data_IF_319763582464
#
_entry.id   IF_319763582464
#
_cell.length_a   1.000
_cell.length_b   1.000
_cell.length_c   1.000
_cell.angle_alpha   90.00
_cell.angle_beta   90.00
_cell.angle_gamma   90.00
#
_symmetry.space_group_name_H-M   'P 1'
#
loop_
_entity.id
_entity.type
_entity.pdbx_description
1 polymer ?
#
# COMPACT_ATOMS: atom_id res chain seq x y z
N UNK A 1 -11.27 -1.08 4.22
CA UNK A 1 -11.29 -1.15 2.87
C UNK A 1 -12.37 -2.13 2.04
N UNK A 2 -13.23 -1.38 1.28
CA UNK A 2 -14.00 -2.12 0.57
C UNK A 2 -12.97 -2.74 -0.61
N UNK A 3 -13.18 -4.16 -1.15
CA UNK A 3 -12.73 -4.72 -2.57
C UNK A 3 -12.56 -3.49 -3.69
N UNK A 4 -13.62 -2.45 -3.73
CA UNK A 4 -13.51 -1.60 -5.16
C UNK A 4 -12.51 -0.15 -4.37
N UNK A 5 -12.05 -0.52 -3.06
CA UNK A 5 -11.04 1.26 -2.38
C UNK A 5 -9.84 0.35 -3.00
N UNK A 6 -9.47 -0.96 -2.57
CA UNK A 6 -8.15 -1.57 -2.89
C UNK A 6 -7.92 -1.46 -4.89
N UNK A 7 -9.42 -1.66 -5.41
CA UNK A 7 -8.83 -1.94 -7.11
C UNK A 7 -8.52 0.09 -7.21
N UNK A 8 -9.31 0.66 -7.25
CA UNK A 8 -9.14 2.16 -6.99
C UNK A 8 -7.39 2.57 -6.76
N UNK A 9 -7.47 2.50 -5.38
CA UNK A 9 -5.78 2.52 -5.15
C UNK A 9 -4.78 2.31 -6.08
N UNK A 10 -4.58 0.82 -5.78
CA UNK A 10 -3.93 0.23 -7.00
C UNK A 10 -3.99 0.40 -8.54
N UNK A 11 -5.00 1.09 -8.78
CA UNK A 11 -5.44 1.71 -10.39
C UNK A 11 -3.99 3.14 -10.43
N UNK A 12 -4.46 3.86 -9.23
CA UNK A 12 -3.94 4.95 -9.19
C UNK A 12 -2.52 4.69 -9.11
N UNK A 13 -1.81 3.85 -8.46
CA UNK A 13 -0.42 3.71 -8.01
C UNK A 13 0.12 3.43 -9.82
N UNK A 14 -0.78 2.09 -10.42
CA UNK A 14 -0.30 1.82 -11.85
C UNK A 14 -0.31 2.71 -12.82
N UNK A 15 -0.70 3.95 -12.79
CA UNK A 15 -1.08 4.30 -13.89
C UNK A 15 0.36 5.63 -13.09
N UNK A 16 0.32 5.92 -11.80
CA UNK A 16 1.73 6.90 -11.26
C UNK A 16 3.14 5.99 -12.06
N UNK A 17 3.17 4.71 -11.71
CA UNK A 17 4.39 3.94 -12.32
C UNK A 17 4.35 3.84 -13.42
N UNK A 18 3.74 4.00 -14.46
CA UNK A 18 3.95 4.12 -16.35
C UNK A 18 3.73 5.22 -16.35
N UNK A 19 3.83 6.27 -15.34
CA UNK A 19 3.93 7.73 -15.75
C UNK A 19 2.12 8.06 -16.96
N UNK A 20 1.68 7.49 -16.62
CA UNK A 20 0.19 7.76 -17.13
C UNK A 20 -0.85 8.77 -16.13
N UNK A 21 0.04 10.21 -16.83
CA UNK A 21 -0.63 11.08 -15.78
C UNK A 21 -2.34 11.57 -16.14
N UNK A 22 -2.69 11.36 -17.09
CA UNK A 22 -4.18 11.70 -17.87
C UNK A 22 -5.05 10.49 -17.01
N UNK A 23 -4.84 9.03 -16.55
CA UNK A 23 -5.35 8.74 -15.98
C UNK A 23 -5.28 8.48 -14.68
N UNK A 24 -4.12 8.79 -14.24
CA UNK A 24 -4.04 8.83 -12.68
C UNK A 24 -5.11 10.22 -12.25
N UNK A 25 -4.92 11.45 -13.20
CA UNK A 25 -6.01 12.48 -12.88
C UNK A 25 -7.28 12.01 -12.57
N UNK A 26 -7.63 11.68 -13.63
CA UNK A 26 -9.01 10.72 -14.08
C UNK A 26 -9.73 10.23 -12.96
N UNK A 27 -8.84 9.21 -11.96
CA UNK A 27 -9.29 8.42 -10.89
C UNK A 27 -8.88 9.61 -9.54
N UNK A 28 -8.17 10.21 -9.73
CA UNK A 28 -8.47 11.17 -9.14
C UNK A 28 -9.78 12.34 -8.76
N UNK A 29 -10.28 12.35 -9.61
CA UNK A 29 -11.24 13.39 -9.53
C UNK A 29 -12.84 12.57 -9.46
N UNK A 30 -12.32 11.36 -9.85
CA UNK A 30 -13.86 10.63 -10.12
C UNK A 30 -13.79 9.91 -7.87
N UNK A 31 -12.64 9.48 -7.33
CA UNK A 31 -12.27 9.27 -6.65
C UNK A 31 -12.49 10.47 -5.06
N UNK A 32 -12.41 11.68 -5.42
CA UNK A 32 -12.41 12.83 -4.36
C UNK A 32 -10.70 12.66 -3.99
N UNK A 33 -9.91 13.83 -3.84
CA UNK A 33 -8.79 13.61 -3.56
C UNK A 33 -8.56 13.40 -2.11
N UNK A 34 -9.63 13.27 -1.14
CA UNK A 34 -9.58 13.22 0.27
C UNK A 34 -9.80 12.10 0.28
N UNK A 35 -10.52 11.12 -0.31
CA UNK A 35 -11.11 9.94 0.37
C UNK A 35 -9.55 8.84 -0.52
N UNK A 36 -9.22 9.27 -1.89
CA UNK A 36 -8.06 8.49 -2.42
C UNK A 36 -7.09 8.82 -1.84
N UNK A 37 -6.41 9.85 -0.80
CA UNK A 37 -5.38 10.45 -0.05
C UNK A 37 -5.33 8.97 1.21
N UNK A 38 -6.79 8.76 1.97
CA UNK A 38 -6.92 7.57 2.53
C UNK A 38 -6.57 6.51 1.95
N UNK A 39 -7.20 5.94 1.15
CA UNK A 39 -6.70 4.77 0.33
C UNK A 39 -5.29 4.81 0.33
N UNK A 40 -4.59 5.73 -0.36
CA UNK A 40 -3.34 5.55 -0.36
C UNK A 40 -2.22 5.00 0.57
N UNK A 41 -2.57 5.91 1.76
CA UNK A 41 -1.93 5.64 3.26
C UNK A 41 -2.52 4.37 3.78
N UNK A 42 -3.68 3.66 3.47
CA UNK A 42 -3.75 2.46 3.91
C UNK A 42 -3.40 1.56 3.48
N UNK A 43 -3.33 1.25 1.86
CA UNK A 43 -2.58 0.68 1.42
C UNK A 43 -0.65 0.82 1.83
N UNK A 44 -0.07 2.03 1.89
CA UNK A 44 1.04 2.05 2.18
C UNK A 44 1.12 1.12 3.86
N UNK A 45 0.20 1.68 4.29
CA UNK A 45 0.01 0.81 5.93
C UNK A 45 0.39 -0.72 5.93
N UNK A 46 -0.60 -1.23 4.85
CA UNK A 46 -0.96 -2.47 4.28
C UNK A 46 0.26 -3.32 3.86
N UNK A 47 1.42 -2.29 3.39
CA UNK A 47 2.75 -3.10 2.50
C UNK A 47 3.95 -3.12 3.71
N UNK A 48 4.06 -1.39 4.37
CA UNK A 48 5.32 -1.20 5.22
C UNK A 48 5.05 -1.74 6.46
N UNK A 49 3.94 -2.32 6.92
CA UNK A 49 3.69 -2.75 8.39
C UNK A 49 4.02 -3.99 8.33
N UNK A 50 3.49 -4.59 7.49
CA UNK A 50 3.49 -6.49 7.21
C UNK A 50 5.30 -6.97 6.97
N UNK A 51 6.01 -5.80 5.85
CA UNK A 51 7.05 -5.99 5.65
C UNK A 51 8.35 -6.10 6.15
N UNK A 52 7.85 -4.82 7.39
CA UNK A 52 9.00 -4.67 8.43
C UNK A 52 8.35 -5.20 9.41
N UNK A 53 7.66 -5.65 10.05
CA UNK A 53 7.36 -6.57 11.35
C UNK A 53 7.78 -7.91 10.98
N UNK A 54 8.99 -7.91 12.04
CA UNK A 54 9.98 -8.94 12.04
C UNK A 54 8.95 -10.13 12.41
N UNK A 55 8.97 -11.35 11.82
CA UNK A 55 8.25 -12.42 12.96
C UNK A 55 8.97 -13.19 13.81
N UNK A 56 8.62 -12.36 14.70
CA UNK A 56 9.46 -12.81 16.12
C UNK A 56 8.99 -14.93 16.68
N UNK A 57 9.61 -15.58 15.30
CA UNK A 57 9.49 -16.97 14.94
C UNK A 57 10.30 -17.74 16.09
N UNK A 58 11.16 -17.28 16.85
CA UNK A 58 12.05 -17.86 18.14
C UNK A 58 11.89 -16.90 19.81
N UNK A 59 10.75 -15.96 19.74
CA UNK A 59 10.49 -14.97 20.77
C UNK A 59 12.36 -14.10 21.40
N UNK A 60 13.02 -14.21 20.96
CA UNK A 60 14.50 -13.60 21.16
C UNK A 60 14.43 -11.89 20.19
N UNK A 61 14.33 -11.22 20.63
CA UNK A 61 13.99 -9.74 20.32
C UNK A 61 15.47 -9.20 19.48
N UNK A 62 15.45 -9.61 18.29
CA UNK A 62 17.04 -9.31 17.96
C UNK A 62 17.05 -7.61 17.81
N UNK A 63 18.12 -7.13 18.05
CA UNK A 63 18.00 -5.43 17.70
C UNK A 63 17.73 -4.51 16.41
N UNK A 64 17.92 -5.85 15.48
CA UNK A 64 17.48 -5.56 13.70
C UNK A 64 16.05 -5.67 13.60
N UNK A 65 14.99 -6.61 13.99
CA UNK A 65 14.01 -6.57 14.57
C UNK A 65 13.61 -5.46 14.61
N UNK A 66 13.82 -4.61 15.76
CA UNK A 66 13.05 -3.72 16.39
C UNK A 66 13.40 -2.55 15.32
N UNK A 67 14.57 -2.30 14.66
CA UNK A 67 14.83 -0.95 13.73
C UNK A 67 14.47 -1.30 12.67
N UNK A 68 13.68 -2.57 11.81
CA UNK A 68 13.08 -3.03 10.64
C UNK A 68 11.53 -2.57 11.00
N UNK A 69 10.96 -2.58 11.85
CA UNK A 69 9.60 -1.99 12.86
C UNK A 69 9.13 -1.16 12.81
N UNK A 70 10.32 -0.06 13.68
CA UNK A 70 10.37 1.16 13.50
C UNK A 70 10.40 2.69 12.20
N UNK A 71 11.26 1.59 11.33
CA UNK A 71 10.95 2.44 9.96
C UNK A 71 10.06 2.20 9.07
N UNK A 72 9.29 0.88 9.09
CA UNK A 72 7.82 0.87 8.59
C UNK A 72 7.16 2.11 9.05
N UNK A 73 6.63 2.22 10.67
CA UNK A 73 5.97 3.16 11.29
C UNK A 73 6.61 4.27 10.51
N UNK A 74 7.87 4.78 11.10
CA UNK A 74 8.62 6.16 10.50
C UNK A 74 8.07 6.19 9.05
N UNK A 75 8.52 5.83 8.36
CA UNK A 75 7.82 6.22 6.74
C UNK A 75 6.08 6.42 6.31
N UNK A 76 5.49 5.50 7.29
CA UNK A 76 3.63 5.75 7.56
C UNK A 76 3.38 7.32 8.33
N UNK A 77 4.05 7.76 9.06
CA UNK A 77 4.48 9.21 9.61
C UNK A 77 4.69 9.91 9.05
N UNK A 78 5.57 9.71 8.30
CA UNK A 78 5.91 10.61 7.04
C UNK A 78 4.97 10.75 5.78
N UNK A 79 4.02 9.60 5.70
CA UNK A 79 2.87 9.35 4.77
C UNK A 79 2.00 10.21 4.98
N UNK A 80 1.92 10.29 6.26
CA UNK A 80 0.19 11.18 6.76
C UNK A 80 0.65 12.75 7.27
N UNK A 81 1.74 13.00 7.42
CA UNK A 81 1.79 14.49 7.79
C UNK A 81 3.03 15.43 7.45
N UNK A 82 4.03 14.51 5.97
CA UNK A 82 4.90 15.24 5.93
C UNK A 82 4.11 16.10 4.68
N UNK A 83 4.56 17.14 4.38
CA UNK A 83 4.02 18.19 2.91
C UNK A 83 4.49 17.74 1.45
N UNK A 84 5.64 17.16 1.66
CA UNK A 84 6.20 16.52 0.39
C UNK A 84 5.65 15.20 0.15
N UNK A 85 5.77 14.17 1.24
CA UNK A 85 4.81 12.93 0.71
C UNK A 85 3.09 12.87 1.26
N UNK A 86 2.88 14.13 1.58
CA UNK A 86 1.56 13.71 1.90
C UNK A 86 0.44 13.81 0.55
N UNK A 87 1.67 14.21 -0.47
CA UNK A 87 0.40 14.26 -1.36
C UNK A 87 0.33 13.23 -2.06
N UNK A 88 -0.79 13.21 -3.01
CA UNK A 88 -1.29 11.67 -3.82
C UNK A 88 -0.10 10.90 -4.66
N UNK A 89 0.70 11.92 -5.51
CA UNK A 89 2.02 11.34 -5.97
C UNK A 89 2.71 11.31 -5.52
N UNK A 90 3.61 11.83 -4.27
CA UNK A 90 4.15 11.88 -3.29
C UNK A 90 3.76 10.55 -2.33
N UNK A 91 2.86 9.57 -2.47
CA UNK A 91 2.26 8.30 -1.26
C UNK A 91 2.55 7.53 -2.54
N UNK A 92 2.22 7.82 -3.71
CA UNK A 92 2.14 6.21 -4.72
C UNK A 92 3.39 5.92 -5.11
N UNK A 93 4.42 7.14 -5.25
CA UNK A 93 5.59 7.44 -5.41
C UNK A 93 7.00 6.46 -4.63
N UNK A 94 6.41 6.57 -3.14
CA UNK A 94 7.04 6.37 -2.15
C UNK A 94 6.68 4.41 -2.09
N UNK A 95 5.10 4.33 -2.39
CA UNK A 95 4.53 2.84 -2.36
C UNK A 95 5.80 1.97 -3.35
N UNK A 96 5.83 2.45 -4.91
CA UNK A 96 6.48 2.16 -5.66
C UNK A 96 7.77 2.18 -5.48
N UNK A 97 8.47 2.73 -4.90
CA UNK A 97 10.39 3.02 -4.94
C UNK A 97 10.08 1.89 -3.61
N UNK A 98 9.39 2.30 -2.74
CA UNK A 98 9.77 0.72 -1.49
C UNK A 98 9.62 -0.86 -2.13
N UNK A 99 8.58 -0.57 -2.77
CA UNK A 99 8.01 -2.10 -3.41
C UNK A 99 9.43 -2.75 -4.46
N UNK A 100 9.85 -1.74 -5.04
CA UNK A 100 11.09 -2.04 -6.12
C UNK A 100 12.67 -1.96 -5.34
N UNK A 101 12.80 -1.32 -4.10
CA UNK A 101 14.11 -1.42 -3.36
C UNK A 101 14.16 -2.16 -2.27
N UNK A 102 12.49 -2.86 -1.86
CA UNK A 102 12.56 -4.12 -0.56
C UNK A 102 11.73 -5.04 -0.74
N UNK A 103 10.86 -5.11 -1.84
CA UNK A 103 10.08 -6.54 -2.49
C UNK A 103 10.65 -7.40 -3.45
N UNK A 104 11.59 -6.10 -4.56
CA UNK A 104 12.08 -6.76 -5.77
C UNK A 104 13.11 -7.41 -5.51
N UNK A 105 13.87 -8.35 -5.38
CA UNK A 105 14.61 -8.97 -5.31
C UNK A 105 15.63 -8.37 -7.07
N UNK A 106 16.75 -8.54 -6.79
CA UNK A 106 17.55 -8.09 -8.33
C UNK A 106 16.88 -8.17 -9.60
N UNK A 107 16.09 -8.72 -9.52
CA UNK A 107 14.97 -9.09 -10.60
C UNK A 107 13.52 -9.04 -10.97
N UNK A 108 12.94 -8.73 -9.72
CA UNK A 108 11.59 -8.92 -9.50
C UNK A 108 11.21 -7.39 -10.53
N UNK A 109 10.04 -7.84 -11.14
CA UNK A 109 9.48 -6.89 -11.93
C UNK A 109 8.47 -6.27 -10.74
N UNK A 110 8.25 -4.55 -10.25
CA UNK A 110 7.71 -4.17 -9.39
C UNK A 110 6.26 -4.18 -10.07
N UNK A 111 5.70 -4.12 -11.30
CA UNK A 111 4.39 -4.31 -11.66
C UNK A 111 3.73 -5.55 -11.31
N UNK A 112 4.46 -6.16 -11.28
CA UNK A 112 4.21 -8.01 -10.54
C UNK A 112 4.12 -7.92 -9.47
N UNK A 113 4.53 -7.01 -8.44
CA UNK A 113 4.61 -6.98 -7.07
C UNK A 113 3.28 -6.52 -6.41
N UNK A 114 3.07 -5.44 -7.08
CA UNK A 114 2.12 -4.71 -7.35
C UNK A 114 0.78 -5.40 -7.34
N UNK A 115 0.71 -6.42 -8.22
CA UNK A 115 -0.57 -7.40 -8.51
C UNK A 115 -0.88 -8.00 -7.75
N UNK A 116 0.10 -8.51 -7.14
CA UNK A 116 0.19 -9.88 -5.79
C UNK A 116 0.00 -8.60 -4.62
N UNK A 117 0.15 -7.56 -4.19
CA UNK A 117 -0.20 -6.66 -3.05
C UNK A 117 -1.97 -6.62 -3.65
N UNK A 118 -2.18 -6.19 -4.45
CA UNK A 118 -3.69 -5.96 -4.85
C UNK A 118 -4.29 -7.39 -4.71
N UNK A 119 -3.47 -8.41 -5.24
CA UNK A 119 -5.00 -9.77 -5.01
C UNK A 119 -4.43 -9.98 -3.51
N UNK A 120 -3.51 -9.57 -2.36
CA UNK A 120 -3.74 -9.65 -1.18
C UNK A 120 -5.04 -8.98 -0.58
N UNK A 121 -4.50 -7.59 -0.63
CA UNK A 121 -5.43 -6.53 -0.06
C UNK A 121 -6.90 -7.16 -0.75
N UNK A 122 -6.92 -7.33 -2.28
CA UNK A 122 -8.45 -8.42 -2.66
C UNK A 122 -8.93 -9.30 -1.48
N UNK A 123 -8.41 -10.28 -1.45
CA UNK A 123 -8.67 -11.43 -0.65
C UNK A 123 -9.10 -11.02 0.87
N UNK A 124 -8.22 -10.07 1.75
CA UNK A 124 -8.11 -9.72 2.93
C UNK A 124 -9.55 -8.51 3.42
N UNK A 125 -9.58 -7.74 2.20
CA UNK A 125 -11.00 -6.73 1.94
C UNK A 125 -12.45 -8.08 2.10
N UNK A 126 -12.55 -8.99 0.83
CA UNK A 126 -13.47 -10.09 1.12
C UNK A 126 -13.80 -10.97 2.13
N UNK A 127 -12.53 -11.30 2.91
CA UNK A 127 -12.24 -11.74 3.80
C UNK A 127 -13.17 -10.83 5.45
N UNK A 128 -12.71 -9.94 4.94
CA UNK A 128 -13.51 -8.52 6.32
C UNK A 128 -14.76 -7.89 6.09
N UNK A 129 -15.12 -8.60 5.01
CA UNK A 129 -16.80 -7.85 4.51
C UNK A 129 -17.08 -9.72 3.93
N UNK A 130 -17.45 -10.66 4.69
CA UNK A 130 -18.29 -11.95 4.30
C UNK A 130 -19.61 -11.44 4.18
N UNK A 131 -19.95 -11.05 2.82
CA UNK A 131 -21.10 -10.44 2.75
C UNK A 131 -22.78 -11.27 3.31
N UNK A 132 -22.89 -10.80 3.83
CA UNK A 132 -24.46 -10.93 4.80
C UNK A 132 -24.62 -12.32 4.15
N UNK A 133 -24.33 -13.58 4.51
CA UNK A 133 -25.11 -15.07 4.58
C UNK A 133 -26.62 -14.82 5.12
N UNK A 134 -27.19 -14.14 4.22
CA UNK A 134 -28.86 -14.31 4.95
C UNK A 134 -29.11 -15.77 4.51
N UNK A 135 -28.84 -16.66 5.75
CA UNK A 135 -29.79 -17.78 5.96
C UNK A 135 -31.35 -17.16 6.08
N UNK A 136 -32.10 -18.39 5.51
CA UNK A 136 -33.09 -18.23 5.03
C UNK A 136 -33.75 -17.63 4.15
#
# INVERSE_FOLDING_TARGET
MEPEDVAVAFAYIRARLVGDIDTAGAIADDTSPELLHRLLVDVAARVFIPVTATDDHDGELCEHSFLAAALGRLLLELLCHSVCLSSLPGIADTITRFTANILTDDHGDVADVLRQLEAAGMRQAMEAHPAHRTTM
#
